data_IF_877399715450
#
_entry.id   IF_877399715450
#
_cell.length_a   1.000
_cell.length_b   1.000
_cell.length_c   1.000
_cell.angle_alpha   90.00
_cell.angle_beta   90.00
_cell.angle_gamma   90.00
#
_symmetry.space_group_name_H-M   'P 1'
#
loop_
_entity.id
_entity.type
_entity.pdbx_description
1 polymer ?
#
# COMPACT_ATOMS: atom_id res chain seq x y z
N UNK A 1 -18.04 5.60 13.42
CA UNK A 1 -18.63 3.94 12.25
C UNK A 1 -18.33 4.37 10.89
N UNK A 2 -18.29 3.22 9.98
CA UNK A 2 -18.19 3.34 8.51
C UNK A 2 -19.69 3.79 7.85
N UNK A 3 -20.56 5.16 8.31
CA UNK A 3 -21.66 5.54 8.56
C UNK A 3 -21.72 6.86 8.37
N UNK A 4 -22.87 7.44 8.34
CA UNK A 4 -23.19 8.85 7.80
C UNK A 4 -23.72 9.03 9.79
N UNK A 5 -22.77 10.37 10.30
CA UNK A 5 -23.63 10.90 11.65
C UNK A 5 -25.13 10.84 11.95
N UNK A 6 -25.51 10.31 12.84
CA UNK A 6 -27.43 10.87 13.05
C UNK A 6 -27.36 11.28 14.29
N UNK A 7 -26.46 11.57 14.42
CA UNK A 7 -26.98 12.48 16.16
C UNK A 7 -26.05 12.11 17.44
N UNK A 8 -25.89 12.59 18.84
CA UNK A 8 -25.89 12.26 19.42
C UNK A 8 -26.33 12.21 21.27
N UNK A 9 -26.56 11.68 21.78
CA UNK A 9 -27.65 11.89 22.99
C UNK A 9 -26.88 11.49 24.53
N UNK A 10 -27.16 12.05 25.67
CA UNK A 10 -26.06 11.44 26.61
C UNK A 10 -27.49 10.08 26.81
N UNK A 11 -26.73 8.72 27.25
CA UNK A 11 -27.52 7.64 27.49
C UNK A 11 -28.11 7.65 28.96
N UNK A 12 -29.36 7.35 28.56
CA UNK A 12 -30.94 7.37 29.60
C UNK A 12 -30.47 6.22 30.73
N UNK A 13 -29.89 5.55 30.09
CA UNK A 13 -29.42 4.60 31.29
C UNK A 13 -28.05 4.83 32.05
N UNK A 14 -27.64 5.83 31.31
CA UNK A 14 -26.16 5.72 32.16
C UNK A 14 -25.64 7.01 31.86
N UNK A 15 -25.78 8.40 32.93
CA UNK A 15 -24.92 9.69 32.66
C UNK A 15 -24.46 9.64 32.61
N UNK A 16 -23.19 8.47 32.71
CA UNK A 16 -22.01 9.07 32.15
C UNK A 16 -21.55 8.47 30.89
N UNK A 17 -22.41 8.03 29.89
CA UNK A 17 -22.45 7.41 28.81
C UNK A 17 -22.54 8.36 27.63
N UNK A 18 -22.77 8.28 26.13
CA UNK A 18 -23.15 9.19 25.21
C UNK A 18 -23.56 7.73 24.60
N UNK A 19 -24.50 8.24 23.63
CA UNK A 19 -24.93 7.32 22.53
C UNK A 19 -24.89 8.29 21.02
N UNK A 20 -24.00 7.45 20.35
CA UNK A 20 -23.85 7.82 18.95
C UNK A 20 -24.58 7.42 17.72
N UNK A 21 -25.30 7.50 17.26
CA UNK A 21 -26.19 6.80 16.12
C UNK A 21 -25.48 7.26 14.53
N UNK A 22 -25.78 6.03 14.21
CA UNK A 22 -25.36 6.21 12.34
C UNK A 22 -25.82 5.56 11.63
N UNK A 23 -26.26 6.01 10.63
CA UNK A 23 -26.68 5.34 9.14
C UNK A 23 -25.94 4.81 8.07
N UNK A 24 -25.63 4.05 8.03
CA UNK A 24 -25.30 2.98 6.40
C UNK A 24 -26.59 3.03 5.34
N UNK A 25 -26.74 3.76 4.55
CA UNK A 25 -27.88 3.27 3.48
C UNK A 25 -27.52 2.73 2.27
N UNK A 26 -26.32 2.80 1.97
CA UNK A 26 -25.91 2.05 1.17
C UNK A 26 -25.14 0.78 0.82
N UNK A 27 -25.66 -0.46 0.45
CA UNK A 27 -25.60 -1.70 1.21
C UNK A 27 -24.08 -2.32 0.84
N UNK A 28 -23.55 -2.54 1.91
CA UNK A 28 -22.07 -2.78 2.41
C UNK A 28 -21.78 -4.69 2.52
N UNK A 29 -20.82 -5.36 2.19
CA UNK A 29 -20.42 -6.07 3.02
C UNK A 29 -19.78 -6.15 3.70
N UNK A 30 -19.86 -6.95 5.15
CA UNK A 30 -19.88 -6.93 6.57
C UNK A 30 -18.33 -6.73 6.89
N UNK A 31 -17.41 -6.99 6.04
CA UNK A 31 -16.21 -6.68 6.22
C UNK A 31 -15.41 -5.10 6.49
N UNK A 32 -16.82 -4.38 5.64
CA UNK A 32 -16.44 -2.65 6.03
C UNK A 32 -17.66 -1.98 7.03
N UNK A 33 -17.59 -3.07 7.92
CA UNK A 33 -18.03 -2.55 8.99
C UNK A 33 -17.21 -2.55 10.03
N UNK A 34 -16.86 -0.88 10.33
CA UNK A 34 -15.93 -0.11 11.33
C UNK A 34 -16.51 0.76 12.29
N UNK A 35 -15.86 0.39 13.18
CA UNK A 35 -16.21 1.23 14.95
C UNK A 35 -14.98 1.74 15.61
N UNK A 36 -14.75 3.08 16.15
CA UNK A 36 -13.61 3.60 16.70
C UNK A 36 -14.31 4.43 17.64
N UNK A 37 -13.78 4.21 19.16
CA UNK A 37 -13.87 4.91 20.18
C UNK A 37 -12.79 5.58 20.67
N UNK A 38 -12.35 6.58 21.03
CA UNK A 38 -12.22 7.29 21.79
C UNK A 38 -11.87 8.73 22.13
N UNK A 39 -10.73 9.71 22.34
CA UNK A 39 -10.34 11.07 22.37
C UNK A 39 -10.58 11.59 21.13
N UNK A 40 -11.37 11.54 19.73
CA UNK A 40 -11.51 12.25 18.60
C UNK A 40 -11.77 13.56 18.64
N UNK A 41 -11.18 14.65 17.95
CA UNK A 41 -11.39 15.60 17.50
C UNK A 41 -11.30 15.89 15.69
N UNK A 42 -12.00 16.87 15.32
CA UNK A 42 -11.93 17.23 13.90
C UNK A 42 -11.67 18.04 13.09
N UNK A 43 -11.16 18.42 11.82
CA UNK A 43 -11.03 19.35 11.07
C UNK A 43 -11.81 19.00 9.75
N UNK A 44 -12.44 20.76 9.01
CA UNK A 44 -12.69 20.21 8.09
C UNK A 44 -11.41 20.50 7.17
N UNK A 45 -11.10 19.54 6.21
CA UNK A 45 -10.34 19.90 5.01
C UNK A 45 -10.83 19.89 3.32
N UNK A 46 -11.95 19.57 3.28
CA UNK A 46 -12.96 19.82 1.95
C UNK A 46 -14.12 20.30 1.92
N UNK A 47 -14.77 20.45 0.96
CA UNK A 47 -16.20 20.33 1.23
C UNK A 47 -17.17 19.16 1.72
N UNK A 48 -16.47 17.91 1.57
CA UNK A 48 -17.56 16.78 2.15
C UNK A 48 -16.17 16.11 2.50
N UNK A 49 -15.11 16.65 3.84
CA UNK A 49 -14.33 15.55 4.01
C UNK A 49 -13.69 16.18 5.57
N UNK A 50 -14.02 15.48 6.53
CA UNK A 50 -13.08 15.92 8.10
C UNK A 50 -11.60 14.69 8.18
N UNK A 51 -11.10 15.48 8.44
CA UNK A 51 -10.08 14.47 9.12
C UNK A 51 -10.22 14.55 11.11
N UNK A 52 -10.19 13.36 11.29
CA UNK A 52 -10.07 12.82 12.84
C UNK A 52 -9.10 12.48 12.72
N UNK A 53 -8.44 12.78 14.19
CA UNK A 53 -7.50 12.15 15.32
C UNK A 53 -7.68 12.25 16.66
N UNK A 54 -6.73 11.81 17.47
CA UNK A 54 -6.43 12.53 18.04
C UNK A 54 -5.61 14.43 18.50
N UNK A 55 -5.78 14.68 19.59
CA UNK A 55 -5.66 16.25 19.27
C UNK A 55 -4.25 16.88 19.12
N UNK A 56 -3.51 15.81 18.99
CA UNK A 56 -2.00 15.77 18.90
C UNK A 56 -1.69 15.66 17.38
N UNK A 57 -2.26 14.97 16.28
CA UNK A 57 -2.19 14.83 15.32
C UNK A 57 -2.97 15.81 14.04
N UNK A 58 -4.45 15.59 14.82
CA UNK A 58 -4.91 17.11 14.02
C UNK A 58 -4.69 18.28 12.64
N UNK A 59 -3.52 18.84 13.51
CA UNK A 59 -2.85 19.74 12.60
C UNK A 59 -1.86 19.27 11.21
N UNK A 60 -1.40 18.35 11.64
CA UNK A 60 -0.28 17.69 10.60
C UNK A 60 -1.01 16.61 9.69
N UNK A 61 -2.18 16.26 10.50
CA UNK A 61 -3.02 15.04 9.02
C UNK A 61 -4.18 16.21 8.37
N UNK A 62 -4.18 17.31 8.70
CA UNK A 62 -5.19 18.21 7.93
C UNK A 62 -4.11 18.80 6.74
N UNK A 63 -3.03 19.41 7.21
CA UNK A 63 -2.22 19.21 5.84
C UNK A 63 -1.49 18.13 5.46
N UNK A 64 -1.22 17.28 5.57
CA UNK A 64 -0.85 16.21 4.96
C UNK A 64 -2.10 15.30 3.66
N UNK A 65 -3.27 15.13 4.33
CA UNK A 65 -4.39 15.18 3.66
C UNK A 65 -4.91 16.13 2.53
N UNK A 66 -4.33 16.95 2.73
CA UNK A 66 -5.21 18.50 1.86
C UNK A 66 -5.02 18.76 0.52
N UNK A 67 -4.98 17.54 -0.28
CA UNK A 67 -5.20 16.90 -1.57
C UNK A 67 -6.24 15.82 -1.61
N UNK A 68 -7.14 15.90 -0.30
CA UNK A 68 -7.86 15.11 -0.81
C UNK A 68 -9.71 15.41 -1.81
N UNK A 69 -9.66 16.30 -1.72
CA UNK A 69 -10.78 16.39 -2.60
C UNK A 69 -10.72 16.69 -3.68
N UNK A 70 -9.51 17.18 -4.26
CA UNK A 70 -8.98 16.68 -5.87
C UNK A 70 -8.87 15.47 -6.29
N UNK A 71 -8.27 14.73 -5.38
CA UNK A 71 -8.15 13.42 -5.44
C UNK A 71 -9.48 12.24 -5.78
N UNK A 72 -10.91 13.00 -4.79
CA UNK A 72 -12.11 12.75 -5.08
C UNK A 72 -12.31 13.12 -6.40
N UNK A 73 -12.30 14.14 -6.88
CA UNK A 73 -12.84 14.76 -8.02
C UNK A 73 -12.19 14.00 -9.43
N UNK A 74 -10.98 13.29 -9.17
CA UNK A 74 -10.59 13.03 -10.72
C UNK A 74 -11.18 11.53 -10.36
N UNK A 75 -11.30 10.86 -9.08
CA UNK A 75 -11.80 9.67 -9.00
C UNK A 75 -13.35 9.81 -9.53
N UNK A 76 -13.91 10.82 -9.25
CA UNK A 76 -15.33 10.84 -9.33
C UNK A 76 -15.75 10.72 -11.01
N UNK A 77 -14.39 11.50 -11.99
CA UNK A 77 -14.60 11.51 -13.66
C UNK A 77 -14.31 10.00 -13.91
N UNK A 78 -13.39 9.45 -13.33
CA UNK A 78 -12.39 7.89 -13.94
C UNK A 78 -14.00 6.74 -13.66
N UNK A 79 -14.31 6.93 -11.93
CA UNK A 79 -14.94 5.50 -11.86
C UNK A 79 -16.72 5.90 -11.72
N UNK A 80 -17.19 7.43 -11.80
CA UNK A 80 -18.43 7.89 -11.85
C UNK A 80 -18.77 8.51 -10.88
N UNK A 81 -20.31 8.75 -10.32
CA UNK A 81 -20.62 9.69 -9.39
C UNK A 81 -20.10 8.83 -7.73
N UNK A 82 -19.60 9.58 -6.72
CA UNK A 82 -19.34 9.32 -5.54
C UNK A 82 -20.77 9.11 -4.66
N UNK A 83 -21.23 8.01 -4.31
CA UNK A 83 -22.39 7.67 -3.47
C UNK A 83 -22.60 7.75 -2.62
N UNK A 84 -21.68 8.04 -1.46
CA UNK A 84 -21.58 7.72 0.08
C UNK A 84 -21.71 9.10 0.69
N UNK A 85 -21.51 10.35 0.14
CA UNK A 85 -22.09 11.38 0.36
C UNK A 85 -20.46 11.98 1.21
N UNK A 86 -20.65 11.76 2.31
CA UNK A 86 -18.94 12.55 3.03
C UNK A 86 -17.54 11.27 3.02
N UNK A 87 -16.94 12.19 2.73
CA UNK A 87 -15.38 11.04 2.61
C UNK A 87 -14.41 11.58 3.79
N UNK A 88 -14.89 10.93 4.76
CA UNK A 88 -14.01 11.43 6.01
C UNK A 88 -12.67 10.22 6.49
N UNK A 89 -11.78 11.00 7.01
CA UNK A 89 -10.28 10.62 7.16
C UNK A 89 -10.49 10.52 8.51
N UNK A 90 -9.81 8.95 8.85
CA UNK A 90 -9.07 8.62 10.73
C UNK A 90 -7.97 8.58 10.40
N UNK A 91 -7.10 9.55 11.48
CA UNK A 91 -5.74 8.75 11.55
C UNK A 91 -5.85 7.94 12.61
N UNK A 92 -5.62 6.86 12.85
CA UNK A 92 -5.44 5.66 14.33
C UNK A 92 -4.13 6.18 14.71
N UNK A 93 -4.39 5.67 15.89
CA UNK A 93 -2.94 5.15 16.88
C UNK A 93 -1.88 4.63 15.78
N UNK A 94 -0.81 4.39 16.37
CA UNK A 94 0.70 3.83 15.71
C UNK A 94 0.05 2.52 15.55
N UNK A 95 -0.12 2.07 16.42
CA UNK A 95 -0.48 0.39 16.19
C UNK A 95 -1.49 -0.05 15.07
N UNK A 96 -1.84 0.41 14.64
CA UNK A 96 -2.70 0.02 13.61
C UNK A 96 -2.33 -0.51 11.91
N UNK A 97 -2.68 -1.52 11.63
CA UNK A 97 -1.78 -2.87 11.44
C UNK A 97 -1.20 -2.47 9.65
N UNK A 98 -2.73 -1.31 9.17
CA UNK A 98 -2.40 -1.53 7.74
C UNK A 98 -1.96 0.26 7.40
N UNK A 99 -2.25 0.45 5.77
CA UNK A 99 -1.60 1.26 5.43
C UNK A 99 -2.96 2.68 5.48
N UNK A 100 -3.76 1.65 4.85
CA UNK A 100 -5.13 2.19 5.47
C UNK A 100 -6.48 1.10 5.34
N UNK A 101 -7.58 1.55 5.49
CA UNK A 101 -8.75 0.39 5.16
C UNK A 101 -9.94 1.55 4.72
N UNK A 102 -10.62 1.00 3.82
CA UNK A 102 -11.55 2.15 3.06
C UNK A 102 -13.09 1.55 3.22
N UNK A 103 -12.84 1.66 4.77
CA UNK A 103 -14.20 1.96 5.50
C UNK A 103 -15.05 3.04 4.68
N UNK A 104 -16.47 2.81 4.43
CA UNK A 104 -17.18 3.84 3.50
C UNK A 104 -17.54 4.93 4.64
N UNK A 105 -17.25 5.79 3.75
CA UNK A 105 -17.85 7.75 4.50
C UNK A 105 -16.51 7.62 6.00
N UNK A 106 -15.87 6.71 6.23
CA UNK A 106 -14.52 6.88 7.35
C UNK A 106 -13.69 6.52 7.04
N UNK A 107 -12.91 6.20 5.86
CA UNK A 107 -11.36 5.76 5.31
C UNK A 107 -10.24 5.87 6.91
N UNK A 108 -10.00 4.70 6.96
CA UNK A 108 -8.90 4.62 8.32
C UNK A 108 -7.61 4.41 7.72
N UNK A 109 -6.15 5.12 8.53
CA UNK A 109 -5.10 5.56 7.91
C UNK A 109 -4.06 5.61 9.04
N UNK A 110 -3.08 5.08 8.49
CA UNK A 110 -1.79 4.85 9.78
C UNK A 110 -1.36 6.20 9.98
N UNK A 111 -0.76 6.78 11.42
CA UNK A 111 -0.42 7.79 11.54
C UNK A 111 1.37 7.70 10.89
N UNK A 112 1.98 7.00 9.94
CA UNK A 112 3.13 6.71 9.29
C UNK A 112 2.89 7.14 8.35
N UNK A 113 1.97 7.80 7.79
CA UNK A 113 1.69 8.45 6.34
C UNK A 113 2.24 10.05 6.74
N UNK A 114 1.73 10.42 8.40
CA UNK A 114 2.41 12.45 8.02
C UNK A 114 4.06 12.37 8.20
N UNK A 115 3.74 12.39 6.89
CA UNK A 115 5.80 12.56 6.54
C UNK A 115 5.73 14.13 6.51
N UNK A 116 4.93 14.66 6.37
CA UNK A 116 5.25 16.23 6.65
C UNK A 116 4.94 16.79 5.15
N UNK A 117 5.05 16.17 3.85
CA UNK A 117 5.76 16.57 2.65
C UNK A 117 4.79 15.88 1.67
N UNK A 118 3.43 15.18 2.61
CA UNK A 118 2.13 14.82 1.07
C UNK A 118 2.58 13.90 0.24
N UNK A 119 4.22 13.28 0.63
CA UNK A 119 4.45 12.49 -0.29
C UNK A 119 4.39 10.40 -0.41
N UNK A 120 3.06 10.26 0.47
CA UNK A 120 2.73 9.22 0.73
C UNK A 120 1.19 9.61 0.97
N UNK A 121 0.81 10.29 -0.20
CA UNK A 121 -0.74 11.02 -0.58
C UNK A 121 -1.40 9.90 -1.65
N UNK A 122 -0.34 8.82 -2.16
CA UNK A 122 -1.07 7.51 -2.67
C UNK A 122 -1.87 6.69 -2.11
N UNK A 123 -1.51 6.51 -0.84
CA UNK A 123 -2.35 5.55 -0.01
C UNK A 123 -3.99 6.23 0.04
N UNK A 124 -3.87 7.83 0.27
CA UNK A 124 -5.09 8.21 0.12
C UNK A 124 -6.16 8.67 -1.20
N UNK A 125 -5.52 8.57 -2.47
CA UNK A 125 -6.04 8.27 -3.83
C UNK A 125 -5.89 6.62 -3.89
N UNK A 126 -5.58 5.64 -3.01
CA UNK A 126 -6.32 3.71 -2.74
C UNK A 126 -7.31 3.98 -2.27
N UNK A 127 -7.51 4.34 -1.00
CA UNK A 127 -8.71 4.69 0.28
C UNK A 127 -9.98 4.75 -1.02
N UNK A 128 -9.23 6.83 -1.45
CA UNK A 128 -10.31 7.19 -2.34
C UNK A 128 -10.94 5.66 -3.22
N UNK A 129 -9.96 5.51 -3.89
CA UNK A 129 -10.19 4.12 -5.50
C UNK A 129 -11.39 3.27 -4.75
N UNK A 130 -10.96 2.86 -3.64
CA UNK A 130 -11.81 1.63 -3.51
C UNK A 130 -13.19 2.08 -3.50
N UNK A 131 -13.71 3.00 -3.08
CA UNK A 131 -14.91 3.74 -3.20
C UNK A 131 -15.90 3.39 -4.28
N UNK A 132 -15.23 2.86 -5.77
CA UNK A 132 -15.91 2.24 -6.61
C UNK A 132 -14.87 0.99 -6.93
N UNK A 133 -13.80 0.72 -6.45
CA UNK A 133 -13.36 -0.71 -6.66
C UNK A 133 -13.35 -1.18 -5.68
N UNK A 134 -14.33 -1.87 -4.84
CA UNK A 134 -14.59 -2.90 -3.49
C UNK A 134 -15.48 -2.73 -2.76
N UNK A 135 -15.95 -1.13 -2.82
CA UNK A 135 -16.73 -1.14 -1.84
C UNK A 135 -18.11 -0.92 -2.47
N UNK A 136 -18.44 -0.56 -3.71
CA UNK A 136 -19.38 -0.76 -5.44
C UNK A 136 -19.45 -2.21 -5.72
N UNK A 137 -17.97 -2.28 -6.61
CA UNK A 137 -18.02 -4.03 -6.64
C UNK A 137 -16.62 -4.42 -5.88
N UNK A 138 -17.81 -5.46 -5.05
CA UNK A 138 -16.77 -6.07 -4.58
C UNK A 138 -16.38 -7.86 -5.11
N UNK A 139 -15.47 -8.47 -4.46
CA UNK A 139 -14.75 -9.50 -4.49
C UNK A 139 -16.27 -10.35 -4.02
N UNK A 140 -16.63 -11.73 -4.58
CA UNK A 140 -17.67 -12.33 -3.87
C UNK A 140 -17.27 -13.39 -3.32
N UNK A 141 -16.05 -13.96 -3.53
CA UNK A 141 -15.05 -14.47 -2.22
C UNK A 141 -13.36 -14.02 -2.03
N UNK A 142 -13.09 -14.26 -1.00
CA UNK A 142 -11.95 -13.70 -0.99
C UNK A 142 -10.43 -14.34 -1.86
N UNK A 143 -10.98 -15.18 -2.62
CA UNK A 143 -9.93 -15.97 -3.65
C UNK A 143 -10.32 -14.94 -4.92
N UNK A 144 -10.80 -14.45 -4.72
CA UNK A 144 -10.79 -13.03 -5.76
C UNK A 144 -10.45 -11.73 -5.52
N UNK A 145 -9.67 -11.55 -4.36
CA UNK A 145 -9.34 -10.84 -3.90
C UNK A 145 -8.69 -9.56 -4.64
N UNK A 146 -8.34 -9.85 -5.74
CA UNK A 146 -7.23 -8.98 -6.46
C UNK A 146 -8.39 -8.16 -7.46
N UNK A 147 -9.85 -8.55 -7.53
CA UNK A 147 -10.30 -7.61 -8.35
C UNK A 147 -10.66 -6.42 -7.44
N UNK A 148 -10.56 -6.54 -6.21
CA UNK A 148 -10.70 -5.30 -5.59
C UNK A 148 -9.48 -4.74 -5.67
N UNK A 149 -8.39 -4.65 -5.04
CA UNK A 149 -6.92 -4.33 -5.23
C UNK A 149 -6.35 -4.30 -6.58
N UNK A 150 -6.30 -5.05 -7.54
CA UNK A 150 -5.82 -4.72 -8.90
C UNK A 150 -6.47 -3.60 -9.51
N UNK A 151 -7.62 -3.45 -9.19
CA UNK A 151 -8.37 -2.47 -9.82
C UNK A 151 -8.29 -0.94 -9.31
N UNK A 152 -8.41 -0.93 -7.78
CA UNK A 152 -8.17 -0.27 -7.09
C UNK A 152 -6.66 0.75 -7.20
N UNK A 153 -5.55 -0.29 -7.39
CA UNK A 153 -4.20 -0.09 -7.27
C UNK A 153 -4.26 0.76 -8.61
N UNK A 154 -4.82 0.23 -9.58
CA UNK A 154 -5.34 1.07 -11.22
C UNK A 154 -5.65 2.14 -11.16
N UNK A 155 -6.91 2.34 -10.48
CA UNK A 155 -7.66 3.63 -10.57
C UNK A 155 -6.58 4.53 -9.37
N UNK A 156 -5.85 4.23 -8.74
CA UNK A 156 -4.83 4.87 -7.55
C UNK A 156 -3.85 5.44 -8.62
N UNK A 157 -3.08 5.13 -9.63
CA UNK A 157 -1.71 5.12 -10.52
C UNK A 157 -2.48 6.36 -11.09
N UNK A 158 -3.85 6.00 -11.80
CA UNK A 158 -4.57 7.02 -13.10
C UNK A 158 -4.72 8.61 -12.15
N UNK A 159 -5.34 8.27 -10.82
CA UNK A 159 -5.56 9.82 -9.76
C UNK A 159 -3.77 10.23 -9.69
N UNK A 160 -2.80 9.76 -9.29
CA UNK A 160 -1.44 10.42 -8.95
C UNK A 160 -1.14 10.69 -10.78
N UNK A 161 -1.64 10.22 -11.62
CA UNK A 161 -1.03 10.33 -12.98
C UNK A 161 -1.77 11.65 -13.62
N UNK A 162 -3.04 11.78 -13.18
CA UNK A 162 -3.61 12.96 -13.10
C UNK A 162 -3.02 14.29 -12.85
N UNK A 163 -2.81 14.01 -11.15
CA UNK A 163 -2.11 15.06 -10.35
C UNK A 163 -0.51 15.42 -11.01
N UNK A 164 0.33 14.52 -11.06
CA UNK A 164 1.58 14.44 -11.39
C UNK A 164 2.17 14.45 -12.29
N UNK A 165 1.33 13.98 -13.70
CA UNK A 165 1.90 13.31 -14.82
C UNK A 165 1.41 12.08 -15.77
N UNK A 166 1.83 11.22 -16.40
CA UNK A 166 1.94 10.26 -17.19
C UNK A 166 3.27 9.52 -16.87
N UNK A 167 4.30 10.02 -17.13
CA UNK A 167 5.90 9.65 -16.51
C UNK A 167 5.43 9.20 -15.04
N UNK A 168 4.90 9.95 -14.18
CA UNK A 168 4.72 9.54 -12.54
C UNK A 168 4.24 8.25 -11.98
N UNK A 169 3.11 8.17 -13.36
CA UNK A 169 2.06 6.68 -13.45
C UNK A 169 2.99 5.89 -13.23
N UNK A 170 3.72 6.07 -14.70
CA UNK A 170 4.71 5.11 -14.99
C UNK A 170 6.00 4.78 -13.86
N UNK A 171 6.19 5.49 -12.89
CA UNK A 171 7.52 5.48 -12.31
C UNK A 171 6.39 4.86 -11.16
N UNK A 172 5.78 5.13 -11.01
CA UNK A 172 4.95 4.47 -9.75
C UNK A 172 4.60 2.60 -9.99
N UNK A 173 4.18 2.68 -11.72
CA UNK A 173 3.83 0.94 -12.05
C UNK A 173 5.18 0.65 -12.11
N UNK A 174 6.23 0.93 -11.79
CA UNK A 174 7.18 0.32 -12.34
C UNK A 174 8.12 -0.12 -11.23
N UNK A 175 7.75 0.66 -10.26
CA UNK A 175 8.05 0.56 -8.02
C UNK A 175 7.70 -0.62 -7.82
N UNK A 176 6.07 -0.84 -8.54
CA UNK A 176 4.75 -1.60 -8.23
C UNK A 176 5.19 -3.28 -8.76
N UNK A 177 5.97 -3.33 -9.85
CA UNK A 177 6.72 -4.19 -10.59
C UNK A 177 7.85 -5.23 -9.58
N UNK A 178 8.69 -3.95 -9.20
CA UNK A 178 9.99 -4.24 -7.92
C UNK A 178 9.37 -5.12 -6.74
N UNK A 179 8.38 -4.60 -6.17
CA UNK A 179 7.45 -5.09 -4.68
C UNK A 179 7.07 -6.29 -5.49
N UNK A 180 6.33 -6.08 -6.59
CA UNK A 180 6.34 -8.04 -7.04
C UNK A 180 7.00 -9.28 -7.07
N UNK A 181 8.11 -8.45 -7.71
CA UNK A 181 9.79 -9.13 -7.47
C UNK A 181 9.97 -9.38 -6.24
N UNK A 182 9.84 -8.38 -5.05
CA UNK A 182 9.82 -9.12 -4.20
C UNK A 182 9.16 -9.70 -3.39
N UNK A 183 7.88 -9.88 -3.48
CA UNK A 183 6.85 -10.64 -2.69
C UNK A 183 7.11 -12.12 -3.44
N UNK A 184 7.06 -12.46 -4.72
CA UNK A 184 7.34 -13.89 -5.58
C UNK A 184 8.88 -14.51 -4.93
N UNK A 185 9.92 -13.42 -4.83
CA UNK A 185 11.28 -13.71 -4.38
C UNK A 185 10.84 -14.13 -3.15
N UNK A 186 10.07 -13.79 -2.21
CA UNK A 186 10.36 -13.95 -0.46
C UNK A 186 9.56 -15.10 -0.34
N UNK A 187 7.84 -15.61 -1.09
CA UNK A 187 7.12 -16.96 -0.91
C UNK A 187 8.25 -18.07 -1.83
N UNK A 188 8.73 -17.32 -2.97
CA UNK A 188 9.33 -18.98 -3.80
C UNK A 188 8.42 -18.67 -5.13
N UNK A 189 8.97 -18.70 -6.48
CA UNK A 189 7.87 -19.17 -7.71
C UNK A 189 7.42 -19.70 -7.98
N UNK A 190 7.21 -20.74 -6.85
CA UNK A 190 6.05 -21.62 -7.16
C UNK A 190 5.20 -21.85 -6.22
N UNK A 191 4.80 -20.75 -5.33
CA UNK A 191 4.29 -20.62 -4.12
C UNK A 191 2.83 -20.15 -4.65
N UNK A 192 1.45 -20.98 -3.86
CA UNK A 192 0.42 -21.15 -3.91
C UNK A 192 0.07 -19.31 -4.11
N UNK A 193 0.24 -18.50 -2.88
CA UNK A 193 0.05 -17.29 -2.72
C UNK A 193 0.34 -16.38 -3.82
N UNK A 194 1.36 -17.08 -4.49
CA UNK A 194 1.53 -15.82 -5.69
C UNK A 194 0.84 -15.60 -6.94
N UNK A 195 -0.15 -16.66 -6.72
CA UNK A 195 -1.34 -16.88 -7.91
C UNK A 195 -2.33 -15.86 -8.00
N UNK A 196 -2.60 -15.37 -8.88
CA UNK A 196 -3.14 -14.10 -8.82
C UNK A 196 -4.80 -14.38 -8.40
N UNK A 197 -5.65 -16.01 -8.68
CA UNK A 197 -6.84 -15.84 -8.01
C UNK A 197 -5.60 -17.04 -7.35
N UNK A 198 -5.91 -17.26 -6.05
CA UNK A 198 -6.26 -17.93 -4.56
C UNK A 198 -7.13 -19.25 -4.11
N UNK A 199 -6.81 -19.88 -3.65
CA UNK A 199 -7.33 -20.75 -3.16
C UNK A 199 -7.34 -20.62 -1.51
N UNK A 200 -8.45 -20.37 -0.74
CA UNK A 200 -7.93 -20.17 0.69
C UNK A 200 -8.79 -21.19 1.38
N UNK A 201 -8.91 -22.19 0.68
CA UNK A 201 -9.54 -23.64 1.54
C UNK A 201 -8.33 -23.99 2.40
N UNK A 202 -8.89 -23.87 3.74
CA UNK A 202 -8.08 -23.95 5.02
C UNK A 202 -7.16 -23.04 5.14
N UNK A 203 -6.46 -22.14 4.61
CA UNK A 203 -6.06 -21.12 5.01
C UNK A 203 -6.88 -19.98 5.36
N UNK A 204 -5.99 -19.74 6.44
CA UNK A 204 -6.54 -18.16 7.49
C UNK A 204 -5.80 -16.82 5.99
N UNK A 205 -7.00 -15.70 5.86
CA UNK A 205 -6.75 -14.99 4.87
C UNK A 205 -5.71 -14.03 5.27
N UNK A 206 -5.20 -13.48 6.77
CA UNK A 206 -4.00 -12.98 7.02
C UNK A 206 -2.59 -13.65 7.11
N UNK A 207 -2.92 -14.88 6.59
CA UNK A 207 -1.59 -15.47 6.87
C UNK A 207 -1.09 -15.31 5.08
N UNK A 208 -2.52 -15.42 4.09
CA UNK A 208 -2.16 -14.96 2.84
C UNK A 208 -1.72 -13.81 2.38
N UNK A 209 -2.31 -12.84 3.30
CA UNK A 209 -2.30 -11.22 2.79
C UNK A 209 -0.38 -11.05 2.21
N UNK A 210 -0.81 -10.33 1.10
CA UNK A 210 0.43 -9.68 0.66
C UNK A 210 0.26 -8.63 -0.22
N UNK A 211 1.04 -8.59 -1.20
CA UNK A 211 1.45 -7.24 -1.85
C UNK A 211 0.98 -7.71 -3.16
N UNK A 212 0.44 -9.16 -3.83
CA UNK A 212 0.64 -10.10 -4.84
C UNK A 212 -0.22 -9.51 -5.67
N UNK A 213 -1.71 -9.81 -5.07
CA UNK A 213 -3.15 -9.36 -5.46
C UNK A 213 -3.00 -7.74 -5.68
N UNK A 214 -2.81 -6.73 -5.15
CA UNK A 214 -2.04 -5.76 -5.84
C UNK A 214 -1.67 -5.26 -7.24
N UNK A 215 -0.42 -6.08 -7.03
CA UNK A 215 0.98 -5.86 -8.04
C UNK A 215 0.78 -6.59 -9.27
N UNK A 216 0.39 -7.67 -9.11
CA UNK A 216 -0.32 -8.84 -10.20
C UNK A 216 -1.61 -8.28 -10.51
N UNK A 217 -2.09 -8.08 -10.36
CA UNK A 217 -3.63 -7.63 -10.04
C UNK A 217 -3.20 -5.98 -10.86
N UNK A 218 -2.98 -5.22 -10.36
CA UNK A 218 -2.76 -4.41 -11.44
C UNK A 218 -1.51 -4.55 -12.98
N UNK A 219 -0.45 -5.22 -12.48
CA UNK A 219 -0.30 -5.26 -13.91
C UNK A 219 -0.97 -5.82 -14.71
N UNK A 220 -1.63 -7.24 -14.52
CA UNK A 220 -2.74 -7.68 -15.83
C UNK A 220 -3.28 -6.22 -16.35
N UNK A 221 -4.30 -5.91 -15.56
CA UNK A 221 -4.92 -4.27 -15.79
C UNK A 221 -3.69 -3.39 -17.18
N UNK A 222 -2.83 -3.25 -16.48
CA UNK A 222 -1.70 -2.37 -17.48
C UNK A 222 -1.12 -2.61 -18.76
N UNK A 223 -1.07 -3.93 -18.53
CA UNK A 223 -0.97 -4.91 -19.69
C UNK A 223 -2.41 -5.34 -20.54
N UNK A 224 -3.65 -4.97 -20.32
CA UNK A 224 -4.82 -5.11 -20.90
C UNK A 224 -5.11 -3.70 -21.76
N UNK A 225 -4.61 -3.40 -20.61
CA UNK A 225 -4.30 -1.33 -21.57
C UNK A 225 -3.68 -1.28 -22.28
N UNK A 226 -2.35 -1.45 -22.27
CA UNK A 226 -1.56 -1.01 -23.67
C UNK A 226 -1.87 -2.26 -24.99
N UNK A 227 -2.23 -3.44 -24.41
CA UNK A 227 -3.10 -4.08 -25.68
C UNK A 227 -4.24 -3.75 -26.43
N UNK A 228 -5.07 -3.56 -25.33
CA UNK A 228 -6.68 -2.88 -26.12
C UNK A 228 -6.84 -1.53 -26.11
N UNK A 229 -5.53 -0.60 -26.27
CA UNK A 229 -5.48 0.77 -27.42
C UNK A 229 -5.31 1.96 -26.28
N UNK A 230 -4.64 1.81 -25.30
CA UNK A 230 -3.91 2.50 -24.23
C UNK A 230 -5.16 2.76 -22.99
N UNK A 231 -4.67 3.81 -22.45
CA UNK A 231 -5.36 4.10 -21.41
C UNK A 231 -6.81 4.73 -20.81
N UNK A 232 -6.78 5.75 -22.15
CA UNK A 232 -8.31 6.60 -22.31
C UNK A 232 -9.22 5.75 -22.78
N UNK A 233 -8.88 4.53 -23.67
CA UNK A 233 -9.69 3.23 -23.73
C UNK A 233 -10.55 2.24 -22.69
N UNK A 234 -9.06 2.28 -22.13
CA UNK A 234 -9.34 0.91 -20.67
C UNK A 234 -9.70 1.83 -19.45
N UNK A 235 -9.86 3.23 -18.94
CA UNK A 235 -10.82 4.13 -18.41
C UNK A 235 -12.16 3.71 -18.93
N UNK A 236 -12.71 4.05 -19.89
CA UNK A 236 -13.95 3.72 -20.97
C UNK A 236 -14.42 2.50 -20.21
N UNK A 237 -13.62 1.50 -20.14
CA UNK A 237 -14.13 -0.22 -19.78
C UNK A 237 -13.86 -0.21 -17.85
N UNK A 238 -13.45 0.72 -17.51
CA UNK A 238 -13.06 0.45 -16.04
C UNK A 238 -14.33 1.30 -15.41
N UNK A 239 -15.04 2.44 -16.18
CA UNK A 239 -16.19 3.00 -15.80
C UNK A 239 -17.63 2.00 -16.04
N UNK A 240 -17.30 1.38 -16.97
CA UNK A 240 -18.61 0.62 -17.28
C UNK A 240 -18.69 -0.60 -16.56
N UNK A 241 -17.49 -1.34 -16.25
CA UNK A 241 -17.44 -2.11 -15.08
C UNK A 241 -17.96 -1.88 -13.80
N UNK A 242 -17.80 -0.82 -13.39
CA UNK A 242 -18.36 -0.22 -12.35
C UNK A 242 -19.68 -0.09 -12.34
N UNK A 243 -20.49 0.39 -13.17
CA UNK A 243 -21.51 0.74 -13.38
C UNK A 243 -22.38 -0.89 -13.66
N UNK A 244 -21.85 -1.34 -14.53
CA UNK A 244 -22.64 -2.48 -14.61
C UNK A 244 -22.34 -3.54 -13.35
N UNK A 245 -21.58 -3.58 -12.46
CA UNK A 245 -21.50 -4.51 -11.13
C UNK A 245 -21.51 -3.74 -10.17
N UNK A 246 -21.82 -2.38 -10.25
CA UNK A 246 -22.24 -1.58 -8.89
C UNK A 246 -23.13 -2.29 -8.08
N UNK A 247 -23.11 -2.15 -6.76
CA UNK A 247 -23.84 -3.07 -5.87
C UNK A 247 -23.95 -4.36 -5.60
N UNK A 248 -23.21 -5.05 -6.47
CA UNK A 248 -22.69 -6.45 -6.56
C UNK A 248 -21.39 -6.99 -5.90
N UNK A 249 -21.58 -8.19 -5.76
CA UNK A 249 -20.23 -9.34 -5.62
C UNK A 249 -20.11 -10.12 -6.93
N UNK A 250 -18.91 -9.73 -6.93
CA UNK A 250 -18.57 -10.68 -8.56
C UNK A 250 -17.27 -11.41 -8.27
N UNK A 251 -17.15 -12.67 -9.21
CA UNK A 251 -15.98 -13.64 -9.66
C UNK A 251 -15.29 -13.21 -10.40
N UNK A 252 -14.12 -13.77 -10.64
CA UNK A 252 -12.88 -13.42 -11.87
C UNK A 252 -13.64 -13.35 -13.13
N UNK A 253 -14.36 -14.59 -13.26
CA UNK A 253 -15.01 -15.37 -14.24
C UNK A 253 -16.25 -14.14 -14.86
N UNK A 254 -17.31 -13.72 -13.80
CA UNK A 254 -17.96 -12.62 -13.77
C UNK A 254 -17.17 -11.04 -14.83
N UNK A 255 -16.27 -10.59 -13.88
CA UNK A 255 -14.84 -9.88 -14.38
C UNK A 255 -14.78 -10.11 -16.04
N UNK A 256 -14.09 -10.88 -16.08
CA UNK A 256 -13.47 -11.53 -17.26
C UNK A 256 -14.76 -11.81 -18.73
N UNK A 257 -15.89 -12.06 -18.74
CA UNK A 257 -17.52 -11.92 -19.45
C UNK A 257 -17.60 -10.68 -19.93
N UNK A 258 -17.71 -10.12 -18.79
CA UNK A 258 -17.84 -8.11 -19.13
C UNK A 258 -16.76 -7.63 -20.07
N UNK A 259 -15.19 -8.12 -19.69
CA UNK A 259 -14.16 -7.58 -20.43
C UNK A 259 -14.17 -8.12 -21.86
N UNK A 260 -14.98 -8.98 -22.41
CA UNK A 260 -14.69 -9.74 -23.83
C UNK A 260 -16.15 -9.10 -24.17
N UNK A 261 -17.54 -9.27 -23.03
CA UNK A 261 -18.58 -8.88 -24.13
C UNK A 261 -18.27 -6.40 -24.34
N UNK A 262 -17.36 -6.24 -23.42
CA UNK A 262 -17.17 -5.11 -23.66
C UNK A 262 -16.23 -4.75 -24.75
N UNK A 263 -15.31 -5.48 -24.73
CA UNK A 263 -14.27 -5.34 -26.03
C UNK A 263 -14.04 -6.50 -27.04
N UNK A 264 -15.51 -6.69 -27.40
CA UNK A 264 -16.35 -7.85 -28.20
C UNK A 264 -15.73 -7.90 -29.87
N UNK A 265 -14.82 -6.12 -29.97
CA UNK A 265 -14.67 -5.99 -31.60
C UNK A 265 -13.14 -6.48 -31.40
N UNK A 266 -12.37 -6.77 -30.22
CA UNK A 266 -10.74 -7.25 -29.83
C UNK A 266 -11.15 -8.46 -29.24
N UNK A 267 -12.15 -9.00 -29.52
CA UNK A 267 -11.87 -10.75 -29.14
C UNK A 267 -10.59 -11.58 -29.58
N UNK A 268 -10.55 -11.60 -30.82
CA UNK A 268 -9.23 -12.12 -31.49
C UNK A 268 -7.72 -11.74 -30.53
N UNK A 269 -7.74 -10.74 -30.11
CA UNK A 269 -6.14 -9.93 -29.39
C UNK A 269 -6.88 -10.37 -28.02
N UNK A 270 -7.82 -10.64 -27.02
CA UNK A 270 -8.38 -11.08 -26.05
C UNK A 270 -8.22 -12.81 -25.72
N UNK A 271 -7.84 -13.14 -26.96
CA UNK A 271 -7.65 -14.48 -26.79
C UNK A 271 -6.28 -15.39 -27.12
N UNK A 272 -5.53 -14.34 -27.17
CA UNK A 272 -4.07 -14.42 -27.66
C UNK A 272 -3.35 -14.55 -26.15
N UNK A 273 -4.06 -13.53 -24.85
CA UNK A 273 -3.84 -13.66 -23.37
C UNK A 273 -3.94 -14.77 -22.72
N UNK A 274 -2.67 -15.08 -22.67
CA UNK A 274 -2.32 -16.61 -21.52
C UNK A 274 -3.45 -16.41 -20.24
N UNK A 275 -4.87 -16.42 -20.67
CA UNK A 275 -5.44 -16.27 -18.83
C UNK A 275 -5.08 -17.18 -17.91
N UNK A 276 -4.82 -18.91 -18.15
CA UNK A 276 -4.39 -19.86 -16.46
C UNK A 276 -2.87 -19.22 -16.66
N UNK A 277 -1.96 -18.72 -17.25
CA UNK A 277 -0.96 -18.16 -16.80
C UNK A 277 -1.42 -17.05 -15.27
N UNK A 278 -2.01 -15.72 -16.41
CA UNK A 278 -2.41 -14.76 -15.16
C UNK A 278 -3.16 -15.08 -14.27
N UNK A 279 -4.05 -16.09 -14.19
CA UNK A 279 -5.14 -16.12 -13.35
C UNK A 279 -4.38 -17.10 -12.06
N UNK A 280 -4.33 -18.04 -12.65
CA UNK A 280 -3.99 -19.32 -12.11
C UNK A 280 -2.40 -19.68 -11.87
N UNK A 281 -1.16 -19.50 -13.24
CA UNK A 281 -0.44 -19.89 -12.47
C UNK A 281 0.81 -19.08 -11.43
N UNK A 282 1.80 -19.78 -10.24
CA UNK A 282 2.10 -18.99 -9.14
C UNK A 282 3.24 -18.61 -10.28
N UNK A 283 4.06 -17.39 -9.82
CA UNK A 283 5.48 -16.59 -9.94
C UNK A 283 5.31 -15.44 -10.87
N UNK A 284 6.13 -15.19 -11.28
CA UNK A 284 5.64 -13.79 -12.21
C UNK A 284 5.03 -13.92 -13.06
N UNK A 285 3.84 -12.72 -14.01
CA UNK A 285 3.37 -12.93 -14.97
C UNK A 285 3.75 -13.46 -15.81
N UNK A 286 3.40 -13.93 -17.32
CA UNK A 286 3.92 -14.43 -18.28
C UNK A 286 4.78 -13.12 -19.23
N UNK A 287 3.98 -11.99 -19.12
CA UNK A 287 4.59 -10.93 -19.68
C UNK A 287 4.79 -9.94 -19.13
N UNK A 288 5.82 -8.88 -18.67
CA UNK A 288 5.89 -7.74 -18.31
C UNK A 288 5.75 -6.54 -18.99
N UNK A 289 4.61 -5.78 -18.29
CA UNK A 289 4.57 -4.43 -18.90
C UNK A 289 5.12 -3.91 -19.64
N UNK A 290 5.10 -2.81 -20.70
CA UNK A 290 5.94 -1.93 -21.09
C UNK A 290 6.28 -0.61 -19.85
N UNK A 291 6.72 0.35 -19.16
CA UNK A 291 6.99 1.02 -18.32
C UNK A 291 8.18 2.40 -18.82
N UNK A 292 7.77 3.57 -19.12
CA UNK A 292 8.47 4.87 -19.04
C UNK A 292 9.51 4.82 -17.87
N UNK A 293 11.03 4.55 -18.48
CA UNK A 293 11.98 4.92 -17.36
C UNK A 293 12.06 6.45 -17.25
N UNK A 294 11.58 7.73 -17.39
CA UNK A 294 12.41 8.75 -17.42
C UNK A 294 12.39 9.36 -16.27
N UNK A 295 12.03 8.72 -14.88
CA UNK A 295 11.87 9.18 -13.21
C UNK A 295 12.97 8.32 -12.63
N UNK A 296 12.80 7.22 -13.03
CA UNK A 296 13.30 5.81 -12.98
C UNK A 296 14.85 5.27 -13.15
N UNK A 297 15.02 6.18 -14.32
CA UNK A 297 16.67 5.67 -14.68
C UNK A 297 18.10 6.51 -13.86
N UNK A 298 17.55 7.51 -12.96
CA UNK A 298 18.49 8.61 -11.80
C UNK A 298 18.27 7.38 -10.78
N UNK A 299 17.32 6.90 -10.88
CA UNK A 299 17.35 6.01 -9.48
C UNK A 299 18.53 4.40 -9.46
N UNK A 300 17.83 4.22 -10.43
CA UNK A 300 19.05 2.81 -10.96
C UNK A 300 20.34 3.43 -11.05
N UNK A 301 20.24 4.26 -11.78
CA UNK A 301 21.87 5.11 -12.14
C UNK A 301 22.67 5.28 -10.68
N UNK A 302 21.80 5.89 -9.65
CA UNK A 302 22.79 5.75 -8.64
C UNK A 302 22.65 5.04 -7.74
N UNK A 303 22.01 4.10 -8.01
CA UNK A 303 21.87 2.70 -7.36
C UNK A 303 22.89 1.80 -7.71
N UNK A 304 23.04 2.03 -9.24
CA UNK A 304 24.39 1.12 -9.83
C UNK A 304 25.84 1.43 -9.05
N UNK A 305 25.78 2.48 -9.31
CA UNK A 305 26.96 3.46 -8.73
C UNK A 305 27.51 3.03 -7.87
N UNK A 306 26.77 3.17 -6.59
CA UNK A 306 27.01 2.39 -5.36
C UNK A 306 27.17 0.60 -4.96
N UNK A 307 26.22 -0.19 -5.90
CA UNK A 307 26.71 -1.27 -6.05
C UNK A 307 28.22 -1.78 -6.88
N UNK A 308 28.47 -0.70 -7.79
CA UNK A 308 29.24 -0.97 -8.65
C UNK A 308 30.83 -0.75 -8.09
N UNK A 309 30.91 0.64 -6.88
CA UNK A 309 32.05 1.05 -6.61
C UNK A 309 32.53 0.01 -5.36
N UNK A 310 34.09 0.54 -5.67
CA UNK A 310 35.13 -0.11 -4.79
C UNK A 310 35.10 0.78 -3.49
N UNK A 311 36.36 0.77 -2.51
CA UNK A 311 36.06 1.41 -1.58
C UNK A 311 36.53 2.31 -1.85
N UNK A 312 37.85 2.69 -2.76
CA UNK A 312 38.56 4.25 -3.21
C UNK A 312 37.28 4.97 -3.98
N UNK A 313 35.93 4.43 -4.37
CA UNK A 313 35.50 5.19 -5.58
C UNK A 313 34.38 5.80 -4.41
N UNK A 314 34.28 5.40 -2.71
CA UNK A 314 33.55 5.69 -2.08
C UNK A 314 33.65 7.45 -1.45
N UNK A 315 34.71 8.29 -1.60
CA UNK A 315 34.98 9.46 -1.94
C UNK A 315 34.55 10.64 -2.79
N UNK A 316 33.81 9.44 -3.70
CA UNK A 316 33.28 10.53 -5.01
C UNK A 316 31.55 10.36 -4.72
N UNK A 317 31.15 10.27 -4.11
CA UNK A 317 29.64 10.42 -3.65
C UNK A 317 29.40 11.58 -2.32
N UNK A 318 28.66 12.57 -2.44
CA UNK A 318 28.54 13.20 -1.63
C UNK A 318 26.65 14.06 -1.75
N UNK A 319 26.15 14.57 -0.45
CA UNK A 319 24.99 14.93 -0.87
C UNK A 319 24.30 15.52 -1.78
N UNK A 320 24.68 15.70 -2.85
CA UNK A 320 25.00 16.59 -4.23
C UNK A 320 24.48 15.85 -5.23
N UNK A 321 24.41 14.16 -5.18
CA UNK A 321 24.11 12.88 -5.76
C UNK A 321 22.46 13.16 -5.60
N UNK A 322 21.90 13.63 -4.19
CA UNK A 322 20.47 13.29 -4.34
C UNK A 322 19.64 14.60 -4.33
N UNK A 323 20.41 15.64 -4.69
CA UNK A 323 19.79 17.22 -4.64
C UNK A 323 18.26 17.46 -5.84
N UNK A 324 18.83 16.76 -6.77
CA UNK A 324 17.09 17.05 -7.73
C UNK A 324 16.68 15.37 -7.58
N UNK A 325 16.42 14.82 -6.41
CA UNK A 325 15.61 13.41 -6.27
C UNK A 325 14.21 14.01 -5.42
N UNK A 326 13.37 13.83 -5.35
CA UNK A 326 12.20 13.82 -4.93
C UNK A 326 12.14 12.68 -3.73
N UNK A 327 11.22 12.67 -3.00
CA UNK A 327 11.17 11.43 -1.72
C UNK A 327 10.89 9.84 -2.47
N UNK A 328 9.83 10.61 -3.70
CA UNK A 328 9.30 9.29 -4.40
C UNK A 328 11.04 8.57 -4.92
N UNK A 329 11.86 9.31 -5.52
CA UNK A 329 13.55 8.91 -6.09
C UNK A 329 14.08 8.37 -5.51
N UNK A 330 14.13 9.28 -4.21
CA UNK A 330 14.77 8.80 -2.58
C UNK A 330 14.93 6.78 -2.63
N UNK A 331 13.55 7.04 -2.32
CA UNK A 331 12.80 5.98 -1.67
C UNK A 331 13.34 4.65 -2.80
N UNK A 332 12.75 4.58 -4.24
CA UNK A 332 12.98 4.06 -5.37
C UNK A 332 14.41 3.62 -5.65
N UNK A 333 15.31 4.43 -5.08
CA UNK A 333 16.59 3.92 -5.17
C UNK A 333 16.73 3.38 -3.93
N UNK A 334 16.42 3.66 -2.96
CA UNK A 334 16.87 2.45 -1.84
C UNK A 334 15.95 1.32 -1.96
N UNK A 335 14.92 1.08 -2.73
CA UNK A 335 14.08 -0.07 -3.38
C UNK A 335 15.22 -1.04 -4.20
N UNK A 336 16.20 -0.07 -4.95
CA UNK A 336 17.11 -0.81 -5.84
C UNK A 336 17.99 -1.04 -5.11
N UNK A 337 18.51 -0.78 -3.97
CA UNK A 337 19.74 -0.98 -3.24
C UNK A 337 19.38 -2.25 -2.62
N UNK A 338 18.19 -2.19 -1.60
CA UNK A 338 17.77 -3.48 -0.98
C UNK A 338 17.89 -4.80 -1.81
N UNK A 339 17.38 -4.62 -3.27
CA UNK A 339 17.08 -5.61 -3.95
C UNK A 339 18.70 -6.50 -3.78
N UNK A 340 19.55 -5.89 -3.48
CA UNK A 340 21.14 -6.58 -4.07
C UNK A 340 21.82 -6.19 -2.67
N UNK A 341 20.76 -6.14 -1.68
CA UNK A 341 21.62 -6.62 -0.54
C UNK A 341 21.66 -8.02 0.02
N UNK A 342 22.78 -8.38 0.92
CA UNK A 342 23.70 -7.16 1.41
C UNK A 342 24.95 -6.10 0.67
N UNK A 343 25.00 -5.26 0.96
CA UNK A 343 26.43 -4.26 0.30
C UNK A 343 27.38 -4.11 1.73
N UNK A 344 28.54 -4.25 1.55
CA UNK A 344 29.55 -3.50 2.17
C UNK A 344 29.42 -3.07 3.40
N UNK A 345 29.54 -3.11 4.80
CA UNK A 345 29.57 -2.07 5.52
C UNK A 345 30.18 -0.63 5.64
N UNK A 346 30.87 -0.70 4.94
CA UNK A 346 31.89 0.65 4.16
C UNK A 346 31.13 1.60 3.67
N UNK A 347 29.96 0.69 2.74
CA UNK A 347 29.38 1.65 2.03
C UNK A 347 28.20 1.82 2.52
N UNK A 348 27.56 1.61 3.59
CA UNK A 348 26.23 1.33 4.22
C UNK A 348 26.96 2.92 5.39
N UNK A 349 27.96 2.92 6.03
CA UNK A 349 28.21 3.61 6.76
C UNK A 349 28.73 5.39 5.77
N UNK A 350 29.36 4.82 4.77
CA UNK A 350 29.78 6.03 3.68
C UNK A 350 27.90 6.58 3.22
N UNK A 351 26.82 5.62 3.07
CA UNK A 351 25.91 6.69 2.83
C UNK A 351 25.23 7.44 3.50
N UNK A 352 25.47 6.87 5.27
CA UNK A 352 25.03 7.23 6.26
C UNK A 352 25.87 8.89 6.42
N UNK A 353 27.05 8.75 6.06
CA UNK A 353 28.19 10.13 6.00
C UNK A 353 27.46 11.21 5.27
N UNK A 354 27.54 10.81 3.89
CA UNK A 354 27.14 11.31 3.38
C UNK A 354 25.42 12.17 2.55
N UNK A 355 24.40 11.06 2.91
CA UNK A 355 22.86 11.48 2.96
C UNK A 355 21.88 11.50 3.99
N UNK A 356 22.95 11.03 5.62
CA UNK A 356 22.47 11.34 6.33
C UNK A 356 20.74 10.14 6.85
N UNK A 357 20.61 9.50 6.40
CA UNK A 357 19.39 8.72 6.00
C UNK A 357 18.60 8.26 7.24
N UNK A 358 18.99 8.62 8.54
CA UNK A 358 18.95 8.17 9.84
C UNK A 358 17.78 9.52 10.27
N UNK A 359 17.81 11.07 9.60
CA UNK A 359 17.45 11.86 10.02
C UNK A 359 16.37 11.88 9.28
N UNK A 360 16.05 10.77 8.53
CA UNK A 360 14.88 10.72 7.60
C UNK A 360 13.38 10.01 8.38
N UNK A 361 12.12 11.39 8.03
CA UNK A 361 10.91 11.03 9.33
C UNK A 361 10.11 10.07 8.27
N UNK A 362 10.38 10.43 7.03
CA UNK A 362 9.49 9.63 5.65
C UNK A 362 9.42 8.24 5.53
N UNK A 363 8.20 7.40 6.65
CA UNK A 363 8.65 6.10 6.58
C UNK A 363 8.58 5.06 5.88
N UNK A 364 8.72 4.97 4.72
CA UNK A 364 8.81 4.02 3.90
C UNK A 364 10.50 4.42 3.38
N UNK A 365 10.86 5.38 3.35
CA UNK A 365 12.30 5.38 3.09
C UNK A 365 13.45 5.25 4.36
N UNK A 366 12.24 5.55 5.53
CA UNK A 366 13.26 5.01 6.82
C UNK A 366 12.96 3.54 7.17
N UNK A 367 12.31 2.43 6.56
CA UNK A 367 11.93 1.44 6.63
C UNK A 367 12.71 1.00 5.34
N UNK A 368 13.13 1.28 4.26
CA UNK A 368 14.13 0.58 3.11
C UNK A 368 15.67 0.75 3.40
N UNK A 369 15.99 2.25 4.10
CA UNK A 369 17.10 2.05 4.70
C UNK A 369 17.65 1.51 5.75
N UNK A 370 16.51 1.48 6.56
CA UNK A 370 17.28 0.67 7.83
C UNK A 370 17.24 -0.76 7.52
N UNK A 371 16.47 -1.88 6.61
CA UNK A 371 16.68 -3.18 6.18
C UNK A 371 17.62 -2.93 5.38
N UNK A 372 18.01 -2.25 4.93
CA UNK A 372 19.37 -2.35 3.78
C UNK A 372 20.06 -2.06 4.65
N UNK A 373 20.69 -1.67 5.87
CA UNK A 373 21.64 -1.23 7.34
C UNK A 373 21.43 -2.72 7.64
N UNK A 374 20.38 -3.57 8.26
CA UNK A 374 20.51 -4.59 8.76
C UNK A 374 20.58 -6.02 7.87
N UNK A 375 20.37 -5.98 6.95
CA UNK A 375 20.93 -6.85 6.09
C UNK A 375 22.27 -6.97 5.92
N UNK A 376 23.09 -5.40 5.41
CA UNK A 376 24.26 -5.55 5.68
C UNK A 376 25.17 -5.58 6.67
N UNK A 377 24.48 -6.23 8.10
CA UNK A 377 25.25 -6.29 9.43
C UNK A 377 25.43 -4.85 10.11
N UNK A 378 25.11 -3.62 10.13
CA UNK A 378 25.26 -2.58 10.76
C UNK A 378 24.72 -2.55 12.37
N UNK A 379 25.85 -3.05 12.79
CA UNK A 379 25.07 -2.70 14.33
C UNK A 379 24.76 -1.66 15.02
N UNK A 380 25.06 -0.70 14.77
CA UNK A 380 24.39 0.81 15.05
C UNK A 380 23.06 1.25 14.56
N UNK A 381 22.56 0.34 13.78
CA UNK A 381 21.26 0.18 13.12
C UNK A 381 20.54 -0.12 13.60
N UNK A 382 20.65 -1.59 14.63
CA UNK A 382 20.11 -2.36 15.29
C UNK A 382 18.59 -1.29 16.30
N UNK A 383 19.11 -0.76 17.37
CA UNK A 383 17.98 0.19 17.91
C UNK A 383 17.47 1.20 17.22
N UNK A 384 17.44 1.33 15.85
CA UNK A 384 17.17 2.46 15.52
C UNK A 384 15.49 1.48 14.35
N UNK A 385 15.87 0.04 14.02
CA UNK A 385 15.12 -0.89 13.40
C UNK A 385 14.07 -1.42 14.62
N UNK A 386 14.62 -1.68 15.53
CA UNK A 386 13.81 -2.25 16.76
C UNK A 386 12.99 -0.96 17.48
N UNK A 387 13.61 0.22 17.31
CA UNK A 387 12.06 1.32 17.50
C UNK A 387 11.47 1.24 16.60
N UNK A 388 11.70 1.50 15.53
CA UNK A 388 10.77 1.51 14.37
C UNK A 388 9.92 0.18 14.63
N UNK A 389 10.19 -0.78 14.90
CA UNK A 389 9.56 -2.38 14.41
C UNK A 389 8.47 -1.90 15.80
N UNK A 390 8.12 -1.11 17.02
CA UNK A 390 7.71 -1.21 18.60
C UNK A 390 7.07 0.20 18.15
N UNK A 391 7.48 1.26 18.31
CA UNK A 391 6.82 2.90 17.75
C UNK A 391 5.61 2.98 17.05
N UNK A 392 5.37 1.56 15.89
CA UNK A 392 4.34 1.35 14.86
C UNK A 392 4.55 0.56 14.74
N UNK A 393 2.50 0.04 14.59
CA UNK A 393 2.47 -1.33 14.35
C UNK A 393 2.17 -1.67 12.72
N UNK A 394 2.32 -1.00 11.72
CA UNK A 394 1.96 -1.37 10.27
C UNK A 394 2.75 -2.42 9.83
N UNK A 395 1.91 -3.49 9.35
CA UNK A 395 2.80 -4.86 9.27
C UNK A 395 3.58 -4.98 7.95
N UNK A 396 3.79 -3.89 7.13
CA UNK A 396 4.47 -3.71 6.08
C UNK A 396 5.81 -3.54 6.41
N UNK A 397 5.94 -2.53 7.86
CA UNK A 397 7.37 -2.13 8.52
C UNK A 397 7.67 -3.15 9.15
N UNK A 398 6.64 -3.31 10.31
CA UNK A 398 6.85 -4.02 11.50
C UNK A 398 7.81 -5.67 11.30
N UNK A 399 6.72 -6.27 10.51
CA UNK A 399 7.28 -7.54 10.39
C UNK A 399 8.74 -7.51 9.61
N UNK A 400 8.92 -7.21 8.74
CA UNK A 400 10.15 -7.51 7.35
C UNK A 400 11.13 -6.83 8.41
N UNK A 401 11.23 -5.65 9.54
CA UNK A 401 11.67 -5.78 10.35
C UNK A 401 12.66 -6.52 11.18
N UNK A 402 11.14 -7.37 12.01
CA UNK A 402 11.67 -8.42 12.63
C UNK A 402 12.28 -9.22 12.25
N UNK A 403 11.78 -9.54 11.18
CA UNK A 403 12.35 -10.83 10.20
C UNK A 403 14.35 -10.20 10.29
N UNK A 404 14.40 -8.92 9.55
CA UNK A 404 15.59 -8.81 9.05
C UNK A 404 16.59 -8.99 10.41
N UNK A 405 15.81 -8.17 11.33
CA UNK A 405 16.53 -7.91 13.33
C UNK A 405 16.60 -10.05 13.75
N UNK A 406 15.81 -10.42 13.36
CA UNK A 406 16.10 -11.83 13.94
C UNK A 406 16.90 -12.49 12.94
N UNK A 407 16.90 -12.46 11.67
CA UNK A 407 17.88 -12.88 10.79
C UNK A 407 19.76 -12.71 10.95
N UNK A 408 19.78 -11.32 11.82
CA UNK A 408 20.65 -11.09 11.86
C UNK A 408 21.43 -11.39 13.33
N UNK A 409 21.97 -12.24 13.85
CA UNK A 409 23.21 -12.83 14.66
C UNK A 409 23.65 -11.94 15.83
N UNK A 410 23.86 -10.45 15.36
CA UNK A 410 23.93 -9.62 16.25
C UNK A 410 23.12 -8.90 17.37
N UNK A 411 21.56 -9.03 16.65
CA UNK A 411 20.37 -8.51 17.19
C UNK A 411 19.18 -9.58 17.60
N UNK A 412 19.23 -11.08 17.17
CA UNK A 412 18.37 -12.02 17.09
C UNK A 412 17.48 -11.74 18.60
N UNK A 413 18.69 -12.09 19.70
CA UNK A 413 17.74 -12.47 20.96
C UNK A 413 17.18 -10.91 21.37
N UNK A 414 17.92 -9.81 21.20
CA UNK A 414 17.11 -8.64 21.27
C UNK A 414 15.91 -8.72 20.46
N UNK A 415 15.63 -9.18 19.31
CA UNK A 415 14.52 -9.15 18.42
C UNK A 415 13.66 -9.72 18.92
N UNK A 416 13.64 -11.28 19.77
CA UNK A 416 13.16 -12.09 20.46
C UNK A 416 12.36 -11.55 21.94
N UNK A 417 13.31 -11.02 22.34
CA UNK A 417 12.99 -10.44 23.64
C UNK A 417 12.16 -9.38 23.68
N UNK A 418 12.77 -8.62 22.80
CA UNK A 418 11.67 -7.11 22.19
C UNK A 418 10.02 -7.40 22.29
N UNK A 419 10.11 -8.65 21.09
CA UNK A 419 8.97 -8.96 20.34
C UNK A 419 8.00 -9.24 21.75
N UNK A 420 8.62 -10.53 22.80
CA UNK A 420 8.03 -10.75 24.10
C UNK A 420 7.49 -9.96 25.12
N UNK A 421 8.40 -8.56 25.08
CA UNK A 421 7.95 -7.75 25.76
C UNK A 421 6.45 -7.18 25.49
N UNK A 422 6.64 -7.04 23.90
CA UNK A 422 5.17 -5.90 23.65
C UNK A 422 4.10 -6.80 23.23
N UNK A 423 4.41 -8.13 23.02
CA UNK A 423 2.83 -9.20 22.60
C UNK A 423 2.02 -8.87 23.03
N UNK A 424 1.57 -8.50 23.88
CA UNK A 424 0.52 -8.21 24.89
C UNK A 424 -0.04 -7.00 24.70
N UNK A 425 0.75 -5.97 24.24
CA UNK A 425 0.11 -4.70 23.71
C UNK A 425 -0.06 -4.28 22.18
N UNK A 426 0.56 -5.57 21.37
CA UNK A 426 0.64 -4.88 20.08
C UNK A 426 -0.84 -5.53 19.61
N UNK A 427 -1.46 -5.19 18.03
CA UNK A 427 -2.43 -5.14 17.85
C UNK A 427 -2.53 -7.10 17.29
N UNK A 428 -3.45 -7.92 17.43
CA UNK A 428 -3.90 -9.55 18.05
C UNK A 428 -3.10 -9.79 16.75
N UNK A 429 -3.77 -9.74 15.15
CA UNK A 429 -3.28 -9.98 14.00
C UNK A 429 -1.85 -10.44 14.31
N UNK A 430 -0.91 -8.72 14.26
CA UNK A 430 0.04 -8.41 14.63
C UNK A 430 1.05 -9.11 15.29
N UNK A 431 0.71 -8.92 16.60
CA UNK A 431 1.21 -10.05 17.52
C UNK A 431 1.23 -11.54 16.63
N UNK A 432 0.24 -12.06 16.41
CA UNK A 432 -0.01 -13.68 15.59
C UNK A 432 1.32 -13.65 14.59
N UNK A 433 0.95 -12.97 13.92
CA UNK A 433 1.72 -12.87 12.08
C UNK A 433 3.67 -13.16 12.35
N UNK A 434 3.73 -11.99 13.79
CA UNK A 434 4.99 -11.90 14.03
C UNK A 434 5.74 -12.23 14.91
N UNK A 435 4.78 -13.35 15.57
CA UNK A 435 5.41 -14.56 16.11
C UNK A 435 5.35 -15.91 15.09
N UNK A 436 4.66 -16.03 14.43
CA UNK A 436 5.28 -16.64 13.52
C UNK A 436 6.16 -16.65 12.37
N UNK A 437 6.55 -15.40 12.55
CA UNK A 437 7.64 -14.89 11.45
C UNK A 437 8.97 -15.07 12.51
N UNK A 438 8.81 -14.80 13.55
CA UNK A 438 10.01 -15.12 14.90
C UNK A 438 9.95 -16.69 15.09
N UNK A 439 9.26 -17.76 14.73
CA UNK A 439 8.83 -18.97 15.46
C UNK A 439 8.86 -18.83 16.82
N UNK A 440 8.03 -18.05 17.35
CA UNK A 440 8.18 -17.96 18.77
C UNK A 440 6.42 -18.07 18.98
N UNK A 441 5.93 -19.04 20.14
CA UNK A 441 4.24 -18.79 20.67
C UNK A 441 4.04 -17.73 21.23
#
# INVERSE_FOLDING_TARGET
MSAIRDGEAPDPEDTSRKIYRFSQKVPIPCYLIALVVGALESRQIGPRTLVWSEKEQVEKSAYEFSETESMLKIAEDLGGPYIWGQYDLLVLPPSFPYGGMEHPCLTFVTPTLLAGDKSLSNVIAHEISHSWTGNLVTNKTWDHFWLNEGHTVYLERHICGRLFGEKFRHFHALGGWGELQNSIKTFGETHPFTKLVVDLTNVDPDVAYSSVPYEKGFALLFYLEQLLGGPEVFLGFLKAYVEKFSYKSITTDDWKDFLYSHFKDKVDTLNQVDWNAWLYSPGLPPVKPNYDMTLTNACIALSQRWITGKEDDLNSFSSADLKDFSSHQVNEFLAQMLQKAPLPLGHIKRMQEVYNFNAINNSEIRFRWLRLCIQSKWEEAIPLALKMATEQGRMKFTRPLFKDLAAFDKSHDQAIRTYQEHKACMHPVTAMLVGKDLKVD
#
